data_IF_481439437384
#
_entry.id   IF_481439437384
#
_cell.length_a   1.000
_cell.length_b   1.000
_cell.length_c   1.000
_cell.angle_alpha   90.00
_cell.angle_beta   90.00
_cell.angle_gamma   90.00
#
_symmetry.space_group_name_H-M   'P 1'
#
loop_
_entity.id
_entity.type
_entity.pdbx_description
1 polymer ?
#
# COMPACT_ATOMS: atom_id res chain seq x y z
N UNK A 1 -5.83 1.00 21.84
CA UNK A 1 -6.22 1.59 20.76
C UNK A 1 -5.33 1.16 19.57
N UNK A 2 -6.46 1.06 18.41
CA UNK A 2 -5.89 0.95 17.12
C UNK A 2 -4.94 2.24 16.36
N UNK A 3 -4.40 1.17 16.13
CA UNK A 3 -3.43 1.92 15.12
C UNK A 3 -3.46 1.78 13.45
N UNK A 4 -4.96 2.82 12.72
CA UNK A 4 -4.49 2.47 11.67
C UNK A 4 -5.59 3.81 10.80
N UNK A 5 -5.07 3.96 9.63
CA UNK A 5 -5.55 5.08 8.57
C UNK A 5 -6.44 4.52 7.74
N UNK A 6 -6.89 5.14 7.53
CA UNK A 6 -8.13 4.84 6.53
C UNK A 6 -8.45 6.05 5.26
N UNK A 7 -8.80 5.86 4.31
CA UNK A 7 -9.03 7.15 3.33
C UNK A 7 -9.64 6.35 1.90
N UNK A 8 -10.01 7.19 1.49
CA UNK A 8 -11.15 6.83 0.52
C UNK A 8 -10.81 7.93 -0.69
N UNK A 9 -11.36 7.59 -2.03
CA UNK A 9 -11.46 8.81 -3.31
C UNK A 9 -11.91 8.00 -4.38
N UNK A 10 -12.82 8.99 -5.46
CA UNK A 10 -13.37 8.11 -6.52
C UNK A 10 -12.54 8.93 -7.67
N UNK A 11 -12.35 7.51 -8.25
CA UNK A 11 -11.68 7.63 -9.50
C UNK A 11 -12.31 7.33 -10.53
N UNK A 12 -11.76 7.69 -11.78
CA UNK A 12 -12.77 7.76 -12.69
C UNK A 12 -12.41 6.68 -13.93
N UNK A 13 -12.75 5.33 -13.17
CA UNK A 13 -12.62 4.49 -13.83
C UNK A 13 -13.31 3.25 -13.82
N UNK A 14 -13.65 2.06 -14.23
CA UNK A 14 -14.63 0.65 -13.84
C UNK A 14 -13.81 0.42 -12.49
N UNK A 15 -14.55 -0.50 -11.34
CA UNK A 15 -13.67 -1.16 -10.33
C UNK A 15 -12.61 -2.15 -11.10
N UNK A 16 -12.55 -2.59 -12.28
CA UNK A 16 -11.79 -3.83 -13.20
C UNK A 16 -10.95 -2.69 -13.63
N UNK A 17 -10.60 -1.79 -14.20
CA UNK A 17 -9.74 -1.09 -14.73
C UNK A 17 -9.14 -0.27 -13.41
N UNK A 18 -9.34 0.13 -12.20
CA UNK A 18 -8.89 0.50 -10.95
C UNK A 18 -8.19 -0.44 -10.45
N UNK A 19 -8.43 -1.95 -9.94
CA UNK A 19 -8.16 -2.39 -9.37
C UNK A 19 -6.65 -3.52 -10.68
N UNK A 20 -7.04 -2.98 -12.12
CA UNK A 20 -6.02 -3.66 -12.92
C UNK A 20 -4.66 -2.98 -12.37
N UNK A 21 -5.05 -1.12 -12.50
CA UNK A 21 -4.01 -0.11 -12.83
C UNK A 21 -3.00 -0.09 -11.01
N UNK A 22 -3.92 -0.71 -10.30
CA UNK A 22 -3.46 -0.66 -8.56
C UNK A 22 -1.62 -1.96 -8.51
N UNK A 23 -2.71 -2.91 -9.32
CA UNK A 23 -1.75 -4.08 -8.88
C UNK A 23 -0.87 -3.94 -10.42
N UNK A 24 -1.26 -4.53 -11.59
CA UNK A 24 -0.07 -4.49 -12.84
C UNK A 24 0.52 -3.51 -12.85
N UNK A 25 0.24 -2.38 -13.07
CA UNK A 25 1.11 -0.74 -13.05
C UNK A 25 1.69 -0.28 -11.72
N UNK A 26 1.79 -0.69 -10.56
CA UNK A 26 2.38 -0.21 -9.19
C UNK A 26 3.41 0.49 -9.70
N UNK A 27 4.24 -0.19 -10.55
CA UNK A 27 5.92 0.54 -11.07
C UNK A 27 5.52 2.14 -11.52
N UNK A 28 4.39 2.01 -11.99
CA UNK A 28 4.33 3.41 -13.02
C UNK A 28 3.39 4.47 -12.05
N UNK A 29 2.97 4.00 -11.04
CA UNK A 29 1.47 4.91 -10.18
C UNK A 29 2.22 5.25 -8.52
N UNK A 30 3.04 4.30 -8.58
CA UNK A 30 3.45 4.18 -7.04
C UNK A 30 4.35 5.71 -6.79
N UNK A 31 4.40 6.30 -5.78
CA UNK A 31 5.37 7.61 -5.68
C UNK A 31 5.90 7.53 -3.89
N UNK A 32 7.48 7.38 -4.03
CA UNK A 32 8.30 6.96 -2.96
C UNK A 32 7.79 8.52 -2.02
N UNK A 33 7.74 7.55 -0.75
CA UNK A 33 7.97 8.61 0.29
C UNK A 33 8.71 8.42 1.17
N UNK A 34 9.37 9.43 2.23
CA UNK A 34 10.13 9.11 3.07
C UNK A 34 9.64 8.32 4.22
N UNK A 35 8.51 8.46 4.77
CA UNK A 35 7.64 7.47 5.63
C UNK A 35 7.68 5.66 4.92
N UNK A 36 7.85 5.29 3.79
CA UNK A 36 7.70 4.21 3.46
C UNK A 36 8.85 4.03 2.38
N UNK A 37 9.52 4.77 2.03
CA UNK A 37 11.33 4.55 1.78
C UNK A 37 11.75 3.19 2.38
N UNK A 38 11.96 2.30 1.42
CA UNK A 38 12.14 0.88 2.19
C UNK A 38 13.82 1.12 2.31
N UNK A 39 14.74 1.69 1.05
CA UNK A 39 15.67 2.03 1.51
C UNK A 39 16.05 3.63 0.97
N UNK A 40 17.00 4.01 0.84
CA UNK A 40 17.62 5.09 0.48
C UNK A 40 17.38 5.68 -1.26
N UNK A 41 17.41 4.78 -2.32
CA UNK A 41 17.33 4.81 -3.36
C UNK A 41 16.12 3.86 -3.54
N UNK A 42 14.67 4.36 -3.75
CA UNK A 42 13.86 3.65 -3.83
C UNK A 42 13.62 2.49 -5.33
N UNK A 43 13.51 1.21 -5.39
CA UNK A 43 13.63 0.92 -6.44
C UNK A 43 12.39 0.68 -7.44
N UNK A 44 11.81 -0.55 -8.15
CA UNK A 44 11.13 -0.39 -8.76
C UNK A 44 9.79 -1.82 -7.97
N UNK A 45 8.59 -1.02 -7.91
CA UNK A 45 7.72 -1.96 -7.48
C UNK A 45 7.05 -2.83 -8.22
N UNK A 46 6.67 -4.09 -7.41
CA UNK A 46 5.62 -4.91 -8.78
C UNK A 46 5.09 -6.37 -7.66
N UNK A 47 4.07 -6.42 -8.32
CA UNK A 47 2.98 -7.53 -7.77
C UNK A 47 3.01 -8.15 -8.56
N UNK A 48 3.43 -9.80 -7.65
CA UNK A 48 3.03 -11.11 -8.30
C UNK A 48 1.52 -11.15 -8.24
N UNK A 49 1.15 -11.51 -9.10
CA UNK A 49 -0.67 -11.50 -9.20
C UNK A 49 -1.05 -13.18 -8.40
N UNK A 50 -2.48 -12.74 -7.48
CA UNK A 50 -2.60 -13.94 -7.37
C UNK A 50 -2.56 -14.22 -5.45
N UNK A 51 -3.32 -14.68 -4.85
CA UNK A 51 -3.46 -15.30 -3.55
C UNK A 51 -2.05 -15.95 -3.31
N UNK A 52 -1.67 -15.21 -2.22
CA UNK A 52 0.34 -15.80 -1.99
C UNK A 52 0.99 -14.71 -2.90
N UNK A 53 0.83 -14.36 -3.66
CA UNK A 53 1.87 -13.35 -4.53
C UNK A 53 2.66 -12.45 -3.99
N UNK A 54 3.82 -11.81 -4.22
CA UNK A 54 4.25 -11.41 -3.39
C UNK A 54 4.46 -9.95 -3.68
N UNK A 55 4.77 -8.42 -2.81
CA UNK A 55 4.75 -7.28 -3.15
C UNK A 55 6.37 -6.95 -3.35
N UNK A 56 6.81 -6.67 -4.40
CA UNK A 56 8.13 -6.71 -4.29
C UNK A 56 8.45 -5.08 -4.54
N UNK A 57 10.09 -4.83 -4.14
CA UNK A 57 10.56 -3.65 -4.87
C UNK A 57 12.18 -4.41 -5.23
N UNK A 58 12.29 -4.36 -6.32
CA UNK A 58 13.68 -4.51 -7.42
C UNK A 58 13.92 -3.31 -7.42
N UNK A 59 15.47 -3.20 -7.06
CA UNK A 59 16.75 -2.41 -6.34
C UNK A 59 17.68 -2.49 -7.86
N UNK A 60 18.41 -1.68 -7.80
CA UNK A 60 19.30 -1.59 -8.60
C UNK A 60 20.42 -2.64 -8.50
N UNK A 61 20.97 -3.34 -9.59
CA UNK A 61 21.64 -4.84 -9.52
C UNK A 61 20.75 -5.97 -9.37
N UNK A 62 19.59 -5.70 -9.30
CA UNK A 62 18.74 -6.71 -9.28
C UNK A 62 18.04 -7.60 -8.17
N UNK A 63 18.78 -6.99 -7.20
CA UNK A 63 18.47 -7.26 -5.91
C UNK A 63 16.69 -7.03 -5.42
N UNK A 64 16.28 -8.23 -4.72
CA UNK A 64 15.27 -7.85 -4.60
C UNK A 64 14.41 -7.49 -3.26
N UNK A 65 13.60 -6.83 -2.80
CA UNK A 65 13.32 -6.80 -1.46
C UNK A 65 11.63 -6.75 -1.31
N UNK A 66 11.67 -7.87 -0.44
CA UNK A 66 9.97 -8.61 -0.33
C UNK A 66 9.30 -7.92 0.89
N UNK A 67 8.34 -6.96 0.12
CA UNK A 67 7.47 -5.50 1.20
C UNK A 67 6.13 -6.43 1.54
N UNK A 68 5.96 -7.74 1.17
CA UNK A 68 4.53 -8.11 2.01
C UNK A 68 3.75 -9.37 0.92
N UNK A 69 3.13 -10.06 1.50
CA UNK A 69 2.21 -11.15 0.10
C UNK A 69 0.85 -10.35 0.48
N UNK A 70 0.40 -11.16 -0.70
CA UNK A 70 -1.22 -11.35 -0.89
C UNK A 70 -1.80 -11.96 0.11
N UNK A 71 -2.88 -11.19 0.80
CA UNK A 71 -3.23 -12.55 1.52
C UNK A 71 -4.29 -12.69 1.35
N UNK A 72 -5.25 -11.85 0.36
CA UNK A 72 -7.11 -11.92 -0.05
C UNK A 72 -6.77 -10.93 -1.62
N UNK A 73 -7.36 -11.93 -2.34
CA UNK A 73 -7.17 -11.43 -3.96
C UNK A 73 -8.44 -11.95 -4.29
N UNK A 74 -9.33 -10.85 -4.11
CA UNK A 74 -10.51 -10.82 -4.70
C UNK A 74 -10.88 -10.15 -5.51
N UNK A 75 -10.80 -9.98 -7.02
CA UNK A 75 -10.90 -8.92 -8.19
C UNK A 75 -12.08 -9.08 -8.38
N UNK A 76 -12.84 -8.00 -9.32
CA UNK A 76 -12.08 -6.29 -8.99
C UNK A 76 -12.57 -5.85 -7.06
N UNK A 77 -12.88 -6.59 -6.41
CA UNK A 77 -13.31 -6.23 -5.35
C UNK A 77 -12.40 -5.41 -3.98
N UNK A 78 -11.39 -6.24 -4.27
CA UNK A 78 -10.81 -6.68 -2.32
C UNK A 78 -9.57 -7.32 -2.73
N UNK A 79 -8.58 -6.19 -2.17
CA UNK A 79 -7.17 -7.20 -2.16
C UNK A 79 -6.62 -6.72 -0.41
N UNK A 80 -5.87 -7.70 0.19
CA UNK A 80 -5.47 -7.32 1.29
C UNK A 80 -3.44 -8.15 0.78
N UNK A 81 -3.12 -6.87 1.60
CA UNK A 81 -1.70 -7.75 1.52
C UNK A 81 -0.52 -7.18 2.85
N UNK A 82 -0.07 -7.63 3.25
CA UNK A 82 0.75 -7.67 4.28
C UNK A 82 1.85 -6.16 3.81
N UNK A 83 2.31 -5.27 4.71
CA UNK A 83 3.91 -4.44 4.58
C UNK A 83 4.51 -4.74 5.31
N UNK A 84 5.70 -4.68 4.87
CA UNK A 84 7.39 -4.61 5.97
C UNK A 84 7.93 -3.43 5.01
N UNK A 85 8.63 -2.68 5.63
CA UNK A 85 9.44 -1.67 6.02
C UNK A 85 10.68 -2.31 6.20
N UNK A 86 11.88 -1.62 5.55
CA UNK A 86 13.45 -2.33 5.68
C UNK A 86 13.38 -2.39 7.06
N UNK A 87 13.02 -1.44 8.19
CA UNK A 87 13.66 -0.93 9.64
C UNK A 87 12.41 -1.76 10.72
N UNK A 88 11.31 -2.69 10.21
CA UNK A 88 10.72 -3.75 10.74
C UNK A 88 11.78 -4.92 11.26
N UNK A 89 11.32 -5.49 12.36
CA UNK A 89 11.67 -6.64 12.49
C UNK A 89 11.03 -7.57 11.40
N UNK A 90 11.82 -8.52 11.13
CA UNK A 90 12.25 -9.63 10.01
C UNK A 90 10.39 -10.40 10.02
N UNK A 91 9.89 -10.68 11.01
CA UNK A 91 9.08 -11.34 10.90
C UNK A 91 7.49 -10.06 11.83
N UNK A 92 7.78 -9.09 11.18
CA UNK A 92 6.32 -8.10 11.65
C UNK A 92 6.28 -7.55 10.34
N UNK A 93 4.72 -7.42 10.15
CA UNK A 93 4.34 -6.79 8.99
C UNK A 93 2.83 -6.01 9.75
N UNK A 94 2.45 -4.71 8.95
CA UNK A 94 1.38 -4.34 9.13
C UNK A 94 0.51 -4.53 7.91
N UNK A 95 -1.10 -4.26 7.65
CA UNK A 95 -1.72 -4.76 6.75
C UNK A 95 -2.43 -3.83 5.77
N UNK A 96 -2.39 -3.90 4.75
CA UNK A 96 -3.09 -2.81 3.81
C UNK A 96 -3.85 -3.72 3.24
N UNK A 97 -5.18 -3.02 3.53
CA UNK A 97 -6.38 -3.28 2.62
C UNK A 97 -7.55 -2.36 1.84
N UNK A 98 -7.52 -2.48 0.11
CA UNK A 98 -8.08 -2.08 -0.61
C UNK A 98 -9.30 -2.33 -1.29
N UNK A 99 -10.18 -1.52 -0.78
CA UNK A 99 -11.59 -1.76 -1.36
C UNK A 99 -11.60 -0.88 -2.86
N UNK A 100 -12.38 -1.71 -3.45
CA UNK A 100 -12.85 -0.59 -4.98
C UNK A 100 -14.58 -1.07 -5.45
N UNK A 101 -15.34 -0.10 -5.16
CA UNK A 101 -16.59 0.02 -5.31
C UNK A 101 -16.95 0.76 -6.26
N UNK A 102 -17.88 0.17 -7.04
CA UNK A 102 -18.49 1.10 -8.40
C UNK A 102 -19.83 1.77 -7.47
N UNK A 103 -19.59 3.23 -8.00
CA UNK A 103 -20.18 4.21 -7.39
C UNK A 103 -20.92 4.99 -9.47
N UNK A 104 -22.14 4.68 -9.63
CA UNK A 104 -21.88 5.22 -10.95
C UNK A 104 -21.26 4.67 -12.00
N UNK A 105 -20.55 5.41 -12.71
CA UNK A 105 -19.87 5.09 -13.70
C UNK A 105 -18.11 5.25 -12.98
N UNK A 106 -17.94 5.75 -11.98
CA UNK A 106 -16.93 5.98 -10.99
C UNK A 106 -16.53 4.56 -10.18
N UNK A 107 -15.46 4.94 -9.30
CA UNK A 107 -15.05 3.78 -8.71
C UNK A 107 -14.54 4.19 -7.11
N UNK A 108 -15.04 4.14 -6.09
CA UNK A 108 -14.56 4.42 -5.01
C UNK A 108 -13.43 3.30 -4.35
N UNK A 109 -12.34 4.10 -4.72
CA UNK A 109 -10.87 3.34 -3.98
C UNK A 109 -10.78 3.64 -2.40
N UNK A 110 -10.87 2.32 -1.61
CA UNK A 110 -10.47 3.03 -0.06
C UNK A 110 -9.20 2.06 0.30
N UNK A 111 -8.34 2.79 1.07
CA UNK A 111 -7.34 2.15 1.68
C UNK A 111 -7.40 1.95 3.40
N UNK A 112 -7.05 1.28 3.96
CA UNK A 112 -7.00 1.21 5.13
C UNK A 112 -5.81 0.19 5.37
N UNK A 113 -4.62 1.12 6.37
CA UNK A 113 -3.68 0.21 6.48
C UNK A 113 -3.58 0.54 8.43
N UNK A 114 -3.40 -0.66 8.36
CA UNK A 114 -3.17 -1.19 9.84
C UNK A 114 -2.32 -1.97 10.14
N UNK A 115 -2.29 -1.95 12.02
CA UNK A 115 -1.57 -3.16 12.86
C UNK A 115 -0.46 -2.21 13.61
N UNK A 116 0.01 -1.03 13.41
CA UNK A 116 0.70 -0.23 13.81
C UNK A 116 1.18 -0.42 15.11
N UNK A 117 -0.06 -0.73 15.65
CA UNK A 117 0.27 -1.28 17.36
C UNK A 117 0.93 -2.36 17.73
N UNK A 118 1.00 -3.22 16.86
CA UNK A 118 1.71 -4.86 17.28
C UNK A 118 3.44 -4.42 16.86
N UNK A 119 3.86 -3.12 16.59
CA UNK A 119 5.41 -2.88 16.17
C UNK A 119 5.65 -2.50 17.52
N UNK A 120 7.38 -3.83 17.87
CA UNK A 120 7.41 -3.30 19.26
C UNK A 120 7.62 -1.80 19.60
N UNK A 121 7.97 -1.37 20.80
CA UNK A 121 8.02 0.30 21.20
C UNK A 121 9.59 0.22 21.20
N UNK A 122 10.19 -0.76 20.78
CA UNK A 122 11.37 -0.84 21.09
C UNK A 122 12.21 -0.33 19.24
N UNK A 123 11.21 -0.90 18.63
CA UNK A 123 12.04 -0.43 17.14
C UNK A 123 11.75 1.10 17.11
N UNK A 124 12.57 1.00 15.76
CA UNK A 124 12.60 2.53 15.14
C UNK A 124 11.20 3.14 14.87
N UNK A 125 10.20 2.04 14.32
CA UNK A 125 8.96 2.31 13.51
C UNK A 125 8.41 2.45 14.81
N UNK A 126 8.14 2.20 15.78
CA UNK A 126 7.21 2.03 16.50
C UNK A 126 7.45 3.87 17.53
N UNK A 127 8.40 4.39 17.88
CA UNK A 127 8.23 6.08 18.20
C UNK A 127 7.94 6.43 16.96
N UNK A 128 7.58 6.36 15.87
CA UNK A 128 6.83 7.71 14.58
C UNK A 128 5.27 6.83 15.10
N UNK A 129 4.78 5.61 15.02
CA UNK A 129 3.57 5.26 15.10
C UNK A 129 3.07 4.54 16.54
N UNK A 130 1.54 5.15 17.32
CA UNK A 130 0.96 6.13 16.17
C UNK A 130 0.97 7.27 16.61
N UNK A 131 1.83 8.06 16.32
CA UNK A 131 2.08 9.67 16.58
C UNK A 131 0.57 10.17 15.65
N UNK A 132 -0.52 11.00 16.09
CA UNK A 132 -1.16 11.69 15.76
C UNK A 132 -0.66 12.26 14.14
N UNK A 133 0.05 13.44 14.32
CA UNK A 133 0.64 13.63 13.28
C UNK A 133 1.08 12.54 11.82
N UNK A 134 1.80 11.83 12.20
CA UNK A 134 2.53 10.95 11.51
C UNK A 134 1.17 9.93 11.14
N UNK A 135 0.17 9.81 11.37
CA UNK A 135 -1.19 8.95 10.74
C UNK A 135 -1.22 9.73 9.82
N UNK A 136 -1.96 11.22 10.60
CA UNK A 136 -1.99 12.03 9.63
C UNK A 136 -1.44 12.25 8.03
N UNK A 137 0.28 11.97 8.33
CA UNK A 137 0.71 12.11 7.27
C UNK A 137 0.60 11.20 6.15
N UNK A 138 0.33 9.44 6.79
CA UNK A 138 0.12 8.17 6.25
C UNK A 138 -1.23 8.24 5.42
N UNK A 139 -2.20 9.14 5.90
CA UNK A 139 -3.68 9.55 5.45
C UNK A 139 -3.27 10.19 3.96
N UNK A 140 -2.33 11.27 4.31
CA UNK A 140 -1.90 11.95 2.98
C UNK A 140 -1.23 11.26 1.82
N UNK A 141 -0.40 10.39 2.82
CA UNK A 141 0.47 9.57 1.51
C UNK A 141 -0.52 8.50 0.61
N UNK A 142 -1.54 7.84 1.73
CA UNK A 142 -2.40 7.13 0.44
C UNK A 142 -3.59 7.87 -0.46
N UNK A 143 -4.17 8.86 0.01
CA UNK A 143 -4.69 9.63 -0.83
C UNK A 143 -4.28 9.93 -2.13
N UNK A 144 -2.56 10.31 -1.94
CA UNK A 144 -2.09 10.69 -3.23
C UNK A 144 -1.48 9.08 -4.27
N UNK A 145 -1.31 8.60 -3.60
CA UNK A 145 -0.96 6.75 -4.12
C UNK A 145 -2.32 6.96 -4.93
N UNK A 146 -3.39 7.04 -3.94
CA UNK A 146 -5.10 6.59 -5.09
C UNK A 146 -5.17 7.50 -5.77
N UNK A 147 -5.02 9.03 -5.80
CA UNK A 147 -5.19 9.96 -6.53
C UNK A 147 -4.09 9.49 -7.94
N UNK A 148 -3.20 8.95 -7.41
CA UNK A 148 -2.12 8.72 -8.71
C UNK A 148 -2.75 7.10 -9.47
N UNK A 149 -3.06 6.42 -8.97
CA UNK A 149 -4.18 5.08 -9.77
C UNK A 149 -5.24 5.49 -10.24
N UNK A 150 -5.73 6.99 -9.82
CA UNK A 150 -6.62 7.37 -10.86
C UNK A 150 -6.60 7.83 -12.39
N UNK A 151 -5.37 8.96 -11.41
CA UNK A 151 -4.71 8.64 -13.02
C UNK A 151 -4.17 8.22 -14.22
N UNK A 152 -3.82 6.70 -13.63
CA UNK A 152 -3.40 5.61 -14.42
C UNK A 152 -4.47 4.99 -15.17
N UNK A 153 -5.36 4.74 -14.37
CA UNK A 153 -6.86 4.12 -14.48
C UNK A 153 -7.62 4.55 -15.74
N UNK A 154 -7.82 5.79 -15.86
CA UNK A 154 -8.02 6.77 -16.44
C UNK A 154 -8.20 7.12 -17.53
#
# INVERSE_FOLDING_TARGET
MTSKVYVALRVKATPERAFQAFVEEIGAWWRPNMLFQTTPRPGVLSFEPGGGGRLIETRDGGKVFEIGQIRVWEPPRRLVFSWRQANFPPELHTEVEVGFEAVGEETRVSVEHRGFDQVPAESAARHRFPDPVLLMRLAEFWRDQIAAVGERAA
#
